data_IF_475580726840
#
_entry.id   IF_475580726840
#
_cell.length_a   1.000
_cell.length_b   1.000
_cell.length_c   1.000
_cell.angle_alpha   90.00
_cell.angle_beta   90.00
_cell.angle_gamma   90.00
#
_symmetry.space_group_name_H-M   'P 1'
#
loop_
_entity.id
_entity.type
_entity.pdbx_description
1 polymer ?
#
# COMPACT_ATOMS: atom_id res chain seq x y z
N UNK A 1 2.99 15.10 24.98
CA UNK A 1 3.94 14.35 25.54
C UNK A 1 2.97 12.95 26.41
N UNK A 2 1.84 12.92 26.80
CA UNK A 2 1.34 11.78 27.81
C UNK A 2 0.49 11.27 26.33
N UNK A 3 0.08 11.70 25.67
CA UNK A 3 -0.97 11.03 24.58
C UNK A 3 0.42 10.34 23.25
N UNK A 4 1.32 10.31 23.37
CA UNK A 4 2.53 9.28 22.49
C UNK A 4 2.43 8.16 24.02
N UNK A 5 2.84 8.38 25.06
CA UNK A 5 3.14 7.08 26.21
C UNK A 5 1.99 6.62 26.12
N UNK A 6 0.82 6.95 25.99
CA UNK A 6 -0.54 6.07 26.01
C UNK A 6 -0.35 5.08 24.33
N UNK A 7 0.08 5.73 23.69
CA UNK A 7 0.39 5.12 22.49
C UNK A 7 0.99 3.88 22.99
N UNK A 8 2.00 4.40 23.18
CA UNK A 8 3.30 3.03 23.54
C UNK A 8 2.83 1.87 24.30
N UNK A 9 2.08 2.37 25.59
CA UNK A 9 1.44 1.43 26.58
C UNK A 9 0.47 0.28 25.86
N UNK A 10 -0.47 0.88 24.86
CA UNK A 10 -1.12 0.09 23.88
C UNK A 10 -0.70 -0.93 23.17
N UNK A 11 0.55 -0.75 22.43
CA UNK A 11 1.40 -1.25 21.58
C UNK A 11 1.63 -2.37 22.77
N UNK A 12 2.77 -2.19 23.34
CA UNK A 12 3.57 -2.62 24.36
C UNK A 12 2.12 -4.45 25.31
N UNK A 13 1.25 -3.69 25.41
CA UNK A 13 0.06 -4.21 26.34
C UNK A 13 -0.24 -5.37 24.86
N UNK A 14 -0.68 -4.65 23.77
CA UNK A 14 -0.91 -5.78 22.69
C UNK A 14 0.29 -6.67 22.58
N UNK A 15 1.88 -7.24 22.99
CA UNK A 15 2.75 -8.10 22.55
C UNK A 15 2.56 -8.76 23.96
N UNK A 16 1.71 -8.45 25.00
CA UNK A 16 1.87 -8.99 26.60
C UNK A 16 0.83 -10.33 26.35
N UNK A 17 -0.28 -10.21 25.52
CA UNK A 17 -1.30 -11.28 25.41
C UNK A 17 -0.66 -12.95 25.05
N UNK A 18 0.22 -13.05 24.34
CA UNK A 18 0.59 -14.60 23.74
C UNK A 18 0.96 -15.68 24.88
N UNK A 19 1.45 -15.33 25.94
CA UNK A 19 2.76 -15.88 26.74
C UNK A 19 2.18 -17.22 26.60
N UNK A 20 0.72 -18.04 27.10
CA UNK A 20 0.26 -19.18 27.48
C UNK A 20 -0.16 -20.36 27.22
N UNK A 21 -0.30 -20.12 25.66
CA UNK A 21 -0.53 -21.39 24.48
C UNK A 21 0.06 -22.27 24.05
N UNK A 22 0.02 -23.85 24.99
CA UNK A 22 0.52 -25.21 24.37
C UNK A 22 0.95 -24.60 22.32
N UNK A 23 2.53 -24.70 22.45
CA UNK A 23 2.84 -24.25 21.18
C UNK A 23 2.70 -25.43 19.91
N UNK A 24 1.35 -25.36 19.23
CA UNK A 24 1.37 -26.17 17.95
C UNK A 24 1.58 -25.45 16.67
N UNK A 25 2.38 -25.79 16.19
CA UNK A 25 3.66 -24.89 15.68
C UNK A 25 2.33 -24.81 13.85
N UNK A 26 2.03 -23.12 13.70
CA UNK A 26 1.30 -22.79 13.00
C UNK A 26 1.94 -22.13 11.94
N UNK A 27 1.09 -21.38 10.77
CA UNK A 27 2.30 -20.80 9.97
C UNK A 27 2.84 -19.46 10.35
N UNK A 28 2.53 -19.02 11.42
CA UNK A 28 2.75 -17.55 12.45
C UNK A 28 3.70 -18.49 13.54
N UNK A 29 4.60 -19.35 13.42
CA UNK A 29 5.06 -19.57 14.47
C UNK A 29 6.42 -19.14 14.23
N UNK A 30 7.22 -18.81 15.67
CA UNK A 30 8.75 -18.18 15.65
C UNK A 30 9.74 -18.93 14.42
N UNK A 31 10.64 -18.34 13.52
CA UNK A 31 11.78 -19.03 12.80
C UNK A 31 11.33 -19.19 11.34
N UNK A 32 9.95 -19.19 10.87
CA UNK A 32 9.26 -19.15 9.91
C UNK A 32 9.79 -17.90 9.09
N UNK A 33 10.02 -18.26 7.93
CA UNK A 33 10.31 -17.53 6.53
C UNK A 33 8.93 -17.12 6.15
N UNK A 34 8.88 -15.94 5.73
CA UNK A 34 7.32 -15.42 5.12
C UNK A 34 7.45 -15.05 4.01
N UNK A 35 7.36 -15.98 2.32
CA UNK A 35 6.86 -14.80 1.40
C UNK A 35 5.54 -14.34 0.87
N UNK A 36 5.30 -13.04 0.45
CA UNK A 36 4.76 -12.03 -0.02
C UNK A 36 4.29 -12.26 -1.17
N UNK A 37 3.24 -12.15 -1.69
CA UNK A 37 2.89 -11.00 -3.02
C UNK A 37 1.79 -10.37 -3.14
N UNK A 38 1.36 -9.54 -3.08
CA UNK A 38 0.66 -8.53 -3.20
C UNK A 38 0.29 -7.83 -4.24
N UNK A 39 -1.59 -7.93 -5.12
CA UNK A 39 -1.43 -7.55 -6.05
C UNK A 39 -2.42 -6.60 -5.70
N UNK A 40 -2.71 -5.27 -6.42
CA UNK A 40 -3.71 -4.23 -5.47
C UNK A 40 -4.47 -3.85 -7.27
N UNK A 41 -5.68 -3.58 -7.60
CA UNK A 41 -6.13 -2.47 -8.35
C UNK A 41 -7.19 -1.27 -7.28
N UNK A 42 -6.50 0.21 -7.75
CA UNK A 42 -7.53 1.43 -6.93
C UNK A 42 -8.24 2.30 -8.62
N UNK A 43 -9.44 2.33 -8.86
CA UNK A 43 -10.26 2.85 -9.38
C UNK A 43 -10.73 3.84 -8.89
N UNK A 44 -11.38 4.89 -9.37
CA UNK A 44 -11.80 5.73 -8.24
C UNK A 44 -12.97 6.64 -9.62
N UNK A 45 -13.68 7.36 -9.66
CA UNK A 45 -14.30 8.42 -10.86
C UNK A 45 -15.22 8.63 -9.67
N UNK A 46 -15.03 10.40 -10.38
CA UNK A 46 -15.90 11.89 -9.35
C UNK A 46 -16.84 11.66 -10.36
N UNK A 47 -18.56 11.79 -9.61
CA UNK A 47 -19.39 12.22 -10.18
C UNK A 47 -19.60 12.94 -11.29
N UNK A 48 -20.34 12.43 -12.13
CA UNK A 48 -20.22 13.53 -14.00
C UNK A 48 -21.08 14.56 -13.58
N UNK A 49 -21.60 14.84 -12.67
CA UNK A 49 -22.94 16.08 -12.31
C UNK A 49 -22.00 17.16 -11.79
N UNK A 50 -20.25 17.20 -11.62
CA UNK A 50 -19.70 17.80 -11.11
C UNK A 50 -18.42 17.92 -11.87
N UNK A 51 -18.52 18.75 -12.43
CA UNK A 51 -17.98 19.74 -13.56
C UNK A 51 -16.00 20.19 -12.76
N UNK A 52 -14.91 19.14 -13.06
CA UNK A 52 -14.18 17.94 -13.98
C UNK A 52 -14.70 16.90 -13.59
N UNK A 53 -14.92 16.24 -14.42
CA UNK A 53 -14.85 14.57 -14.91
C UNK A 53 -13.51 14.07 -14.09
N UNK A 54 -13.15 13.49 -12.94
CA UNK A 54 -12.06 12.99 -12.83
C UNK A 54 -12.27 11.21 -13.05
N UNK A 55 -10.73 10.61 -13.30
CA UNK A 55 -11.04 9.27 -13.15
C UNK A 55 -9.81 9.03 -12.76
N UNK A 56 -9.30 7.84 -12.52
CA UNK A 56 -8.07 7.53 -12.11
C UNK A 56 -8.28 5.86 -11.68
N UNK A 57 -7.17 5.18 -12.39
CA UNK A 57 -6.58 3.86 -12.22
C UNK A 57 -5.20 4.05 -11.31
N UNK A 58 -5.07 2.98 -10.85
CA UNK A 58 -3.86 2.41 -10.20
C UNK A 58 -4.07 1.06 -9.90
N UNK A 59 -2.62 0.43 -10.92
CA UNK A 59 -2.59 -0.84 -10.43
C UNK A 59 -0.72 -1.30 -9.36
N UNK A 60 -1.03 -2.34 -8.24
CA UNK A 60 0.35 -1.97 -7.72
C UNK A 60 0.80 -3.45 -7.86
N UNK A 61 1.79 -3.98 -7.51
CA UNK A 61 2.44 -5.43 -7.11
C UNK A 61 3.49 -5.54 -6.10
N UNK A 62 3.17 -6.11 -5.22
CA UNK A 62 4.36 -5.42 -4.33
C UNK A 62 4.67 -6.91 -3.16
N UNK A 63 5.63 -7.80 -4.49
CA UNK A 63 6.23 -8.31 -3.13
C UNK A 63 7.23 -8.36 -1.95
N UNK A 64 7.24 -9.24 -0.93
CA UNK A 64 7.84 -8.97 0.42
C UNK A 64 8.33 -10.27 0.89
N UNK A 65 9.68 -9.93 1.80
CA UNK A 65 10.00 -11.24 2.46
C UNK A 65 9.96 -11.35 3.92
N UNK A 66 9.24 -11.52 4.54
CA UNK A 66 9.75 -11.81 6.55
C UNK A 66 10.10 -12.72 6.91
N UNK A 67 10.18 -12.57 8.48
CA UNK A 67 10.89 -13.50 9.32
C UNK A 67 9.86 -13.56 10.69
N UNK A 68 9.13 -14.48 11.34
CA UNK A 68 8.75 -14.75 12.31
C UNK A 68 9.41 -14.48 13.44
N UNK A 69 9.38 -12.83 13.95
CA UNK A 69 10.37 -12.86 14.91
C UNK A 69 10.45 -13.69 16.46
N UNK A 70 8.99 -13.48 16.70
CA UNK A 70 8.05 -14.11 17.22
C UNK A 70 6.68 -14.94 17.26
N UNK A 71 6.15 -15.94 17.76
CA UNK A 71 4.73 -16.10 17.57
C UNK A 71 3.97 -14.73 17.24
N UNK A 72 4.04 -15.23 15.61
CA UNK A 72 2.28 -14.11 15.36
C UNK A 72 3.17 -13.06 15.28
N UNK A 73 4.20 -12.67 15.34
CA UNK A 73 4.82 -11.21 14.64
C UNK A 73 6.01 -11.32 13.82
N UNK A 74 6.05 -10.34 12.48
CA UNK A 74 6.48 -10.61 11.58
C UNK A 74 7.16 -9.27 11.25
N UNK A 75 8.57 -9.50 11.07
CA UNK A 75 9.56 -8.17 10.56
C UNK A 75 10.02 -8.79 9.11
N UNK A 76 9.59 -7.23 7.76
CA UNK A 76 10.18 -7.89 6.52
C UNK A 76 10.89 -6.86 6.20
N UNK A 77 10.65 -6.66 4.44
CA UNK A 77 11.02 -6.00 3.52
C UNK A 77 10.34 -6.08 2.09
N UNK A 78 9.82 -4.86 1.65
CA UNK A 78 8.91 -5.00 1.17
C UNK A 78 9.82 -4.18 -0.63
N UNK A 79 9.17 -4.95 -1.55
CA UNK A 79 9.57 -3.88 -2.91
C UNK A 79 7.98 -3.65 -3.79
N UNK A 80 7.80 -2.67 -4.28
CA UNK A 80 6.92 -2.18 -5.19
C UNK A 80 6.80 -1.78 -5.92
N UNK A 81 6.55 -2.22 -7.46
CA UNK A 81 5.81 -1.28 -8.20
C UNK A 81 4.50 -0.57 -8.55
N UNK A 82 4.15 0.36 -8.65
CA UNK A 82 3.20 0.98 -9.03
C UNK A 82 2.88 1.32 -9.91
N UNK A 83 1.91 1.38 -11.06
CA UNK A 83 1.46 2.44 -12.38
C UNK A 83 0.24 3.00 -11.90
N UNK A 84 0.28 4.38 -12.00
CA UNK A 84 -1.38 5.27 -11.92
C UNK A 84 -1.25 5.42 -13.55
N UNK A 85 -2.63 5.55 -13.70
CA UNK A 85 -3.36 6.69 -14.89
C UNK A 85 -4.56 7.15 -14.06
N UNK A 86 -4.15 8.81 -14.89
CA UNK A 86 -5.59 9.65 -14.15
C UNK A 86 -5.87 10.07 -15.37
N UNK A 87 -6.89 10.80 -15.57
CA UNK A 87 -7.80 12.02 -16.53
C UNK A 87 -8.57 12.64 -15.96
N UNK A 88 -8.47 14.29 -16.55
CA UNK A 88 -9.47 15.37 -15.75
C UNK A 88 -9.94 15.14 -16.84
N UNK A 89 -11.65 15.66 -17.42
CA UNK A 89 -12.31 16.39 -18.39
C UNK A 89 -12.66 17.32 -18.06
N UNK A 90 -12.06 18.43 -18.22
CA UNK A 90 -12.97 19.95 -17.80
C UNK A 90 -14.07 20.45 -19.73
N UNK A 91 -15.35 20.01 -19.32
CA UNK A 91 -16.13 20.85 -20.02
C UNK A 91 -16.50 21.76 -20.31
N UNK A 92 -15.76 23.33 -21.22
CA UNK A 92 -15.90 24.30 -20.86
C UNK A 92 -16.47 24.56 -22.47
N UNK A 93 -17.79 24.77 -22.61
CA UNK A 93 -18.56 25.07 -24.04
C UNK A 93 -17.83 26.19 -24.91
N UNK A 94 -17.34 26.04 -26.03
CA UNK A 94 -17.39 24.81 -26.64
C UNK A 94 -16.43 24.09 -26.72
N UNK A 95 -15.25 24.43 -25.73
CA UNK A 95 -13.87 23.79 -25.69
C UNK A 95 -13.78 22.76 -24.48
N UNK A 96 -13.62 21.32 -24.77
CA UNK A 96 -13.69 20.21 -24.07
C UNK A 96 -11.79 20.24 -23.54
N UNK A 97 -11.63 20.07 -22.50
CA UNK A 97 -10.24 20.50 -22.64
C UNK A 97 -9.83 19.12 -21.30
N UNK A 98 -8.71 18.30 -21.56
CA UNK A 98 -8.59 16.96 -21.22
C UNK A 98 -6.90 16.89 -20.39
N UNK A 99 -6.83 16.66 -19.30
CA UNK A 99 -5.36 16.07 -19.01
C UNK A 99 -5.39 14.94 -18.53
N UNK A 100 -4.29 14.60 -18.84
CA UNK A 100 -3.85 12.77 -18.69
C UNK A 100 -2.39 12.49 -17.97
N UNK A 101 -2.68 11.78 -16.95
CA UNK A 101 -1.63 11.59 -16.00
C UNK A 101 -0.97 10.33 -15.70
N UNK A 102 -0.13 10.00 -16.35
CA UNK A 102 0.45 8.55 -16.26
C UNK A 102 1.61 8.48 -14.91
N UNK A 103 1.64 7.81 -14.68
CA UNK A 103 2.97 7.73 -13.40
C UNK A 103 3.47 5.97 -13.12
N UNK A 104 4.98 5.78 -12.75
CA UNK A 104 5.01 4.61 -12.17
C UNK A 104 6.33 5.16 -11.10
N UNK A 105 5.78 4.10 -10.23
CA UNK A 105 6.58 4.95 -8.88
C UNK A 105 7.05 3.12 -8.61
N UNK A 106 8.84 2.78 -7.95
CA UNK A 106 9.13 1.78 -7.63
C UNK A 106 9.39 2.48 -6.40
N UNK A 107 8.88 0.67 -4.87
CA UNK A 107 8.95 1.34 -3.68
C UNK A 107 9.52 0.07 -2.96
N UNK A 108 10.14 0.93 -1.99
CA UNK A 108 11.30 -0.12 -1.23
C UNK A 108 11.19 0.33 -0.33
N UNK A 109 10.79 -0.89 1.06
CA UNK A 109 10.26 -0.35 2.61
C UNK A 109 10.68 -1.15 3.76
N UNK A 110 10.68 -1.63 4.90
CA UNK A 110 10.35 -2.36 5.80
C UNK A 110 9.03 -2.32 6.67
N UNK A 111 8.78 -3.49 7.34
CA UNK A 111 7.50 -3.50 7.82
C UNK A 111 7.42 -4.22 8.90
N UNK A 112 6.37 -3.89 9.76
CA UNK A 112 5.94 -5.09 10.81
C UNK A 112 4.88 -5.27 11.10
N UNK A 113 4.36 -6.54 11.07
CA UNK A 113 3.22 -7.23 11.10
C UNK A 113 2.57 -7.98 12.07
N UNK A 114 1.54 -7.73 12.87
CA UNK A 114 1.25 -8.51 13.88
C UNK A 114 -0.20 -9.44 13.65
N UNK A 115 -0.28 -11.09 13.68
CA UNK A 115 -1.29 -11.25 13.72
C UNK A 115 -2.08 -11.40 15.06
N UNK A 116 -3.37 -11.44 14.96
CA UNK A 116 -4.46 -12.06 16.47
C UNK A 116 -5.01 -13.15 15.61
N UNK A 117 -4.82 -14.25 15.73
CA UNK A 117 -5.28 -15.40 15.61
C UNK A 117 -6.94 -15.42 16.54
N UNK A 118 -7.70 -15.87 15.04
CA UNK A 118 -9.53 -15.87 15.73
C UNK A 118 -9.99 -17.19 16.20
N UNK A 119 -9.02 -17.77 15.28
CA UNK A 119 -9.16 -19.74 15.44
C UNK A 119 -7.80 -19.92 14.29
N UNK A 120 -7.71 -21.49 14.03
CA UNK A 120 -7.09 -22.10 13.11
C UNK A 120 -7.12 -21.04 12.01
N UNK A 121 -7.71 -20.77 11.03
CA UNK A 121 -7.79 -20.43 10.26
C UNK A 121 -7.87 -19.02 9.49
N UNK A 122 -8.33 -18.25 10.52
CA UNK A 122 -8.54 -16.84 11.06
C UNK A 122 -7.66 -16.10 11.52
N UNK A 123 -7.02 -14.82 11.14
CA UNK A 123 -5.60 -13.84 11.80
C UNK A 123 -6.79 -12.35 11.54
N UNK A 124 -6.92 -11.61 12.37
CA UNK A 124 -6.65 -10.02 12.26
C UNK A 124 -5.32 -9.75 12.08
N UNK A 125 -4.89 -8.51 10.84
CA UNK A 125 -3.95 -8.35 10.86
C UNK A 125 -3.65 -6.77 10.90
N UNK A 126 -2.17 -6.20 11.33
CA UNK A 126 -2.25 -5.02 11.79
C UNK A 126 -0.22 -4.99 11.21
N UNK A 127 -0.23 -4.51 10.43
CA UNK A 127 1.40 -4.01 9.69
C UNK A 127 1.22 -2.27 9.99
N UNK A 128 2.52 -1.90 10.31
CA UNK A 128 3.18 -0.93 10.48
C UNK A 128 4.57 -1.26 9.06
N UNK A 129 4.44 0.15 7.98
CA UNK A 129 5.37 0.18 7.13
C UNK A 129 5.82 1.21 6.82
N UNK A 130 6.92 1.59 6.59
CA UNK A 130 7.59 2.74 6.30
C UNK A 130 8.54 2.31 4.72
N UNK A 131 8.71 3.22 4.27
CA UNK A 131 9.30 3.26 2.63
C UNK A 131 9.63 4.52 2.15
N UNK A 132 10.82 4.15 0.72
CA UNK A 132 11.05 4.89 0.09
C UNK A 132 10.34 4.88 -1.16
N UNK A 133 9.90 5.91 -1.95
CA UNK A 133 9.06 5.82 -3.17
C UNK A 133 10.33 6.69 -4.60
N UNK A 134 10.54 5.93 -5.58
CA UNK A 134 10.95 6.68 -6.84
C UNK A 134 10.44 6.79 -7.97
N UNK A 135 10.21 7.36 -8.86
CA UNK A 135 9.24 7.15 -10.52
C UNK A 135 9.25 8.32 -11.17
N UNK A 136 8.67 8.03 -11.96
CA UNK A 136 8.38 9.12 -13.62
C UNK A 136 6.85 9.08 -13.72
N UNK A 137 6.78 10.01 -14.04
CA UNK A 137 4.90 10.93 -14.40
C UNK A 137 5.41 11.60 -15.71
N UNK A 138 4.35 11.50 -16.67
CA UNK A 138 3.74 12.04 -17.47
C UNK A 138 2.42 12.58 -17.85
N UNK A 139 2.51 13.86 -17.61
CA UNK A 139 1.08 14.79 -17.98
C UNK A 139 1.15 15.38 -19.30
N UNK A 140 -0.22 15.40 -19.66
CA UNK A 140 -0.44 16.07 -21.16
C UNK A 140 -1.57 16.18 -21.10
N UNK A 141 -1.65 17.47 -21.43
CA UNK A 141 -2.50 18.36 -22.26
C UNK A 141 -3.37 18.07 -23.27
N UNK A 142 -4.50 17.90 -23.49
CA UNK A 142 -5.37 18.16 -24.93
C UNK A 142 -6.72 18.76 -24.76
N UNK A 143 -6.68 19.70 -26.31
CA UNK A 143 -7.46 20.62 -26.15
C UNK A 143 -8.58 19.77 -27.54
N UNK A 144 -9.56 19.91 -27.60
CA UNK A 144 -10.00 19.11 -28.20
C UNK A 144 -9.39 17.83 -28.61
N UNK A 145 -9.20 17.54 -30.12
CA UNK A 145 -8.10 16.38 -30.48
C UNK A 145 -6.50 16.33 -30.16
N UNK A 146 -6.26 17.43 -30.29
CA UNK A 146 -4.91 17.41 -30.43
C UNK A 146 -4.17 18.06 -29.03
N UNK A 147 -3.28 16.97 -28.78
CA UNK A 147 -2.51 17.47 -27.45
C UNK A 147 -1.39 18.84 -28.47
N UNK A 148 -1.26 19.22 -27.06
CA UNK A 148 -0.87 20.67 -27.29
C UNK A 148 0.82 20.42 -26.51
N UNK A 149 1.46 20.16 -27.08
CA UNK A 149 3.22 20.06 -26.60
C UNK A 149 3.63 21.37 -26.04
N UNK A 150 2.99 22.40 -26.06
CA UNK A 150 3.78 23.32 -25.23
C UNK A 150 2.98 23.37 -23.52
N UNK A 151 2.10 22.70 -23.28
CA UNK A 151 1.92 22.43 -21.71
C UNK A 151 1.85 20.49 -21.46
N UNK A 152 2.86 19.98 -22.31
CA UNK A 152 3.00 18.55 -22.05
C UNK A 152 4.59 18.57 -20.91
N UNK A 153 4.18 17.87 -19.55
CA UNK A 153 5.19 17.99 -18.63
C UNK A 153 5.50 16.29 -18.34
N UNK A 154 7.05 16.63 -18.17
CA UNK A 154 7.37 14.99 -17.23
C UNK A 154 8.16 15.57 -16.33
N UNK A 155 8.52 14.63 -15.40
CA UNK A 155 9.67 14.35 -14.45
C UNK A 155 9.39 13.48 -13.32
N UNK A 156 10.45 13.95 -13.12
CA UNK A 156 10.47 12.54 -11.87
C UNK A 156 9.87 13.01 -10.28
N UNK A 157 9.57 11.86 -9.63
CA UNK A 157 8.92 12.07 -8.03
C UNK A 157 10.11 11.37 -7.09
N UNK A 158 9.86 11.34 -5.88
CA UNK A 158 10.69 10.94 -4.79
C UNK A 158 9.74 10.98 -3.55
N UNK A 159 9.82 10.16 -2.93
CA UNK A 159 8.85 10.20 -1.33
C UNK A 159 9.76 9.30 -0.45
N UNK A 160 8.78 9.53 0.89
CA UNK A 160 8.81 8.74 2.10
C UNK A 160 7.74 8.86 2.55
N UNK A 161 7.78 7.75 3.12
CA UNK A 161 5.72 7.36 3.51
C UNK A 161 5.93 6.84 4.42
N UNK A 162 4.56 6.44 5.22
CA UNK A 162 4.78 5.23 6.25
C UNK A 162 2.91 4.92 6.23
N UNK A 163 2.54 3.86 6.41
CA UNK A 163 1.29 3.62 6.75
C UNK A 163 1.13 2.51 7.98
N UNK A 164 -0.53 2.19 8.44
CA UNK A 164 -0.44 1.41 9.59
C UNK A 164 -1.71 0.42 8.88
N UNK A 165 -2.25 -0.44 7.93
CA UNK A 165 -3.01 -0.94 7.84
C UNK A 165 -3.32 -2.18 8.53
N UNK A 166 -4.56 -2.38 8.62
CA UNK A 166 -5.61 -3.60 9.04
C UNK A 166 -6.44 -4.40 8.09
N UNK A 167 -6.41 -5.88 8.32
CA UNK A 167 -6.70 -6.96 7.81
C UNK A 167 -6.85 -8.12 8.51
N UNK A 168 -7.50 -8.60 7.42
CA UNK A 168 -7.35 -10.24 7.58
C UNK A 168 -6.48 -11.17 7.11
N UNK A 169 -6.37 -11.71 7.80
CA UNK A 169 -5.55 -13.81 6.92
C UNK A 169 -6.76 -14.65 7.40
N UNK A 170 -6.65 -15.69 5.99
CA UNK A 170 -7.09 -16.49 5.76
C UNK A 170 -6.60 -17.77 5.11
N UNK A 171 -5.99 -19.05 6.39
CA UNK A 171 -4.80 -19.53 6.32
C UNK A 171 -5.17 -21.17 6.37
N UNK A 172 -5.57 -21.57 4.95
CA UNK A 172 -6.35 -22.74 5.23
C UNK A 172 -5.48 -23.43 5.20
N UNK A 173 -4.02 -24.11 4.92
CA UNK A 173 -3.34 -24.37 5.64
C UNK A 173 -1.96 -23.65 5.87
N UNK A 174 -1.13 -24.76 6.66
CA UNK A 174 -0.56 -24.15 7.64
C UNK A 174 1.17 -23.40 6.73
N UNK A 175 1.12 -23.80 5.53
CA UNK A 175 1.97 -23.04 4.70
C UNK A 175 1.56 -22.00 3.73
N UNK A 176 0.33 -22.04 3.92
CA UNK A 176 -0.54 -20.71 2.88
C UNK A 176 -1.22 -19.85 3.64
N UNK A 177 -1.31 -18.30 3.24
CA UNK A 177 -2.39 -17.98 3.80
C UNK A 177 -2.81 -17.10 2.52
N UNK A 178 -4.10 -16.24 2.83
CA UNK A 178 -4.57 -15.58 1.66
C UNK A 178 -5.10 -14.11 2.84
N UNK A 179 -4.47 -12.48 2.22
CA UNK A 179 -4.41 -12.15 3.35
C UNK A 179 -5.15 -10.50 2.42
N UNK A 180 -6.30 -9.90 3.22
CA UNK A 180 -6.88 -8.68 2.62
C UNK A 180 -6.52 -7.14 3.61
N UNK A 181 -5.97 -6.49 3.03
CA UNK A 181 -6.52 -5.04 3.78
C UNK A 181 -7.74 -4.65 3.41
N UNK A 182 -7.99 -4.11 4.90
CA UNK A 182 -9.48 -3.82 4.85
C UNK A 182 -9.53 -2.46 5.28
N UNK A 183 -8.37 -1.63 5.78
CA UNK A 183 -8.45 -0.45 6.38
C UNK A 183 -6.88 0.20 6.28
N UNK A 184 -6.75 1.23 6.12
CA UNK A 184 -5.17 1.92 6.24
C UNK A 184 -5.10 3.06 6.49
N UNK A 185 -4.27 3.70 8.04
CA UNK A 185 -3.78 5.47 7.65
C UNK A 185 -2.45 5.48 7.31
N UNK A 186 -1.99 5.99 6.12
CA UNK A 186 -0.95 6.77 5.85
C UNK A 186 -0.19 7.89 5.83
N UNK A 187 0.90 8.07 5.78
CA UNK A 187 1.31 9.67 5.34
C UNK A 187 2.53 9.77 4.40
N UNK A 188 2.56 10.13 3.73
CA UNK A 188 3.33 10.41 2.60
C UNK A 188 3.96 11.49 1.76
N UNK A 189 5.20 12.25 2.14
CA UNK A 189 5.72 13.08 1.91
C UNK A 189 6.52 12.88 -0.32
N UNK A 190 5.91 13.82 -1.07
CA UNK A 190 6.36 13.40 -2.21
C UNK A 190 7.67 14.86 -2.54
N UNK A 191 8.48 14.76 -2.92
CA UNK A 191 8.84 15.77 -4.54
C UNK A 191 8.68 15.44 -5.66
N UNK A 192 8.29 16.47 -6.83
CA UNK A 192 8.29 16.09 -8.07
C UNK A 192 9.02 17.31 -8.33
N UNK A 193 10.20 16.97 -9.48
CA UNK A 193 11.04 17.60 -9.94
C UNK A 193 10.42 17.48 -11.74
N UNK A 194 10.15 18.94 -12.24
CA UNK A 194 9.83 18.92 -13.40
C UNK A 194 10.62 19.21 -14.35
N UNK A 195 11.00 18.20 -15.28
CA UNK A 195 12.09 18.32 -16.77
C UNK A 195 12.31 19.50 -17.46
N UNK A 196 11.55 20.16 -18.04
CA UNK A 196 11.30 21.50 -18.33
C UNK A 196 10.96 22.69 -17.69
N UNK A 197 10.95 22.98 -16.45
CA UNK A 197 11.17 23.73 -15.65
C UNK A 197 12.53 23.53 -14.46
N UNK A 198 12.55 24.67 -13.65
CA UNK A 198 13.37 24.72 -12.38
C UNK A 198 12.01 24.64 -11.28
N UNK A 199 11.00 24.37 -11.32
CA UNK A 199 10.26 23.82 -10.11
C UNK A 199 10.41 22.11 -9.78
N UNK A 200 10.26 22.88 -8.66
CA UNK A 200 9.87 21.67 -7.94
C UNK A 200 8.58 21.50 -6.61
N UNK A 201 7.94 21.29 -7.01
CA UNK A 201 6.90 20.70 -6.33
C UNK A 201 7.14 19.64 -4.77
N UNK A 202 6.97 20.23 -2.98
CA UNK A 202 6.66 19.02 -2.99
C UNK A 202 5.11 19.15 -2.37
N UNK A 203 4.73 17.62 -2.10
CA UNK A 203 3.61 17.30 -1.52
C UNK A 203 3.29 16.39 -0.71
N UNK A 204 2.23 16.89 0.68
CA UNK A 204 2.73 16.04 1.66
C UNK A 204 1.02 15.35 1.77
N UNK A 205 0.53 14.21 1.32
CA UNK A 205 -0.48 13.50 1.58
C UNK A 205 -0.47 12.59 3.28
N UNK A 206 -2.04 12.92 3.75
CA UNK A 206 -2.23 12.01 5.00
C UNK A 206 -3.85 11.58 4.49
N UNK A 207 -3.72 10.36 4.99
CA UNK A 207 -5.36 9.45 4.38
C UNK A 207 -5.70 8.68 5.40
N UNK A 208 -6.86 8.60 5.19
CA UNK A 208 -7.69 6.95 6.13
C UNK A 208 -8.21 6.53 4.65
N UNK A 209 -7.95 5.29 4.45
CA UNK A 209 -8.35 4.58 3.52
C UNK A 209 -9.16 3.46 4.25
N UNK A 210 -10.88 3.36 4.20
CA UNK A 210 -11.27 2.21 4.47
C UNK A 210 -12.12 1.57 2.68
N UNK A 211 -11.95 0.13 2.86
CA UNK A 211 -12.37 -0.91 2.00
C UNK A 211 -12.67 -0.35 0.31
N UNK A 212 -13.25 1.32 0.72
CA UNK A 212 -13.71 1.77 -0.59
C UNK A 212 -12.71 2.15 -1.96
N UNK A 213 -11.40 2.19 -2.02
CA UNK A 213 -10.22 2.74 -2.53
C UNK A 213 -9.36 2.04 -2.81
N UNK A 214 -8.79 1.19 -2.01
CA UNK A 214 -7.74 0.40 -2.71
C UNK A 214 -8.23 -1.37 -2.30
N UNK A 215 -8.04 -2.26 -3.21
CA UNK A 215 -8.48 -3.81 -3.37
C UNK A 215 -7.15 -4.45 -3.23
N UNK A 216 -6.58 -4.77 -1.86
CA UNK A 216 -5.36 -5.62 -2.50
C UNK A 216 -5.29 -6.93 -1.76
N UNK A 217 -4.88 -8.00 -2.62
CA UNK A 217 -4.80 -9.41 -2.13
C UNK A 217 -3.49 -9.91 -1.75
N UNK A 218 -3.04 -10.58 -1.17
CA UNK A 218 -1.75 -11.01 -0.75
C UNK A 218 -1.54 -12.65 -0.77
N UNK A 219 -1.04 -13.01 -1.49
CA UNK A 219 -0.64 -14.27 -1.57
C UNK A 219 0.42 -14.78 -0.30
N UNK A 220 0.70 -15.36 0.48
CA UNK A 220 1.57 -15.63 1.17
C UNK A 220 1.74 -17.20 1.55
N UNK A 221 2.95 -17.27 1.59
CA UNK A 221 3.72 -18.38 2.03
C UNK A 221 5.16 -18.78 2.93
N UNK A 222 4.41 -19.54 3.42
CA UNK A 222 5.39 -19.83 5.00
C UNK A 222 6.16 -21.00 4.97
N UNK A 223 7.50 -20.93 5.14
CA UNK A 223 8.43 -21.86 5.03
C UNK A 223 8.94 -21.71 6.82
N UNK A 224 9.18 -22.97 7.08
CA UNK A 224 9.73 -23.25 8.25
C UNK A 224 9.81 -25.16 8.33
N UNK A 225 10.12 -25.38 9.90
CA UNK A 225 10.30 -26.39 10.30
C UNK A 225 9.39 -27.27 10.35
N UNK A 226 8.57 -28.19 9.80
CA UNK A 226 7.71 -28.97 9.96
C UNK A 226 6.61 -28.39 9.38
N UNK A 227 6.25 -27.25 9.03
CA UNK A 227 5.30 -26.89 8.10
C UNK A 227 4.70 -28.07 6.63
N UNK A 228 5.66 -28.27 5.98
CA UNK A 228 5.25 -29.32 4.89
C UNK A 228 5.36 -30.80 5.24
N UNK A 229 5.36 -31.39 6.27
CA UNK A 229 5.05 -32.66 6.86
C UNK A 229 3.54 -32.91 6.95
N UNK A 230 3.47 -33.43 5.93
CA UNK A 230 2.10 -34.28 5.78
C UNK A 230 2.08 -35.34 6.97
#
# INVERSE_FOLDING_TARGET
MKKVIILSLMIVSAFSVDAQRKRTRTATSMGNVVVRLGLGVNSKKVDPDLDPVYTSTAVHFKPSVGYMVVDNLELGVNFGVNYMTSEDVYVQSPTISKTMYDATDVNFGVYVQKYFPLNNWFAFTTSADLGLSTGSFNEDDVLGSVVTPDRARSGNRNGVGGAINFGMAFTPYNAFSLQANIAGLGVQNQKSDYDNSNDTVNTTDAGFNVWRQAYSLDFVWYFGRGLWKK
#
